data_IF_835250564352
#
_entry.id   IF_835250564352
#
_cell.length_a   1.000
_cell.length_b   1.000
_cell.length_c   1.000
_cell.angle_alpha   90.00
_cell.angle_beta   90.00
_cell.angle_gamma   90.00
#
_symmetry.space_group_name_H-M   'P 1'
#
loop_
_entity.id
_entity.type
_entity.pdbx_description
1 polymer ?
#
# COMPACT_ATOMS: atom_id res chain seq x y z
N UNK A 1 2.34 -23.42 13.25
CA UNK A 1 1.53 -23.81 12.80
C UNK A 1 1.76 -22.89 10.87
N UNK A 2 1.46 -23.98 10.13
CA UNK A 2 0.92 -23.10 8.67
C UNK A 2 -0.22 -22.95 7.96
N UNK A 3 -0.69 -22.41 6.68
CA UNK A 3 -1.80 -22.16 6.15
C UNK A 3 -2.02 -21.59 4.62
N UNK A 4 -2.62 -21.68 3.86
CA UNK A 4 -2.35 -21.40 2.63
C UNK A 4 -3.47 -21.27 2.03
N UNK A 5 -3.89 -20.54 1.10
CA UNK A 5 -5.57 -20.56 0.24
C UNK A 5 -5.08 -21.60 -0.99
N UNK A 6 -6.25 -22.44 -1.20
CA UNK A 6 -6.45 -23.05 -2.34
C UNK A 6 -6.04 -22.83 -3.80
N UNK A 7 -6.39 -21.19 -3.86
CA UNK A 7 -6.04 -20.44 -5.38
C UNK A 7 -4.63 -20.65 -5.65
N UNK A 8 -4.67 -21.16 -6.90
CA UNK A 8 -3.75 -21.36 -8.02
C UNK A 8 -2.19 -20.05 -7.61
N UNK A 9 -1.03 -19.94 -7.58
CA UNK A 9 -0.34 -19.25 -7.04
C UNK A 9 -0.41 -18.66 -5.72
N UNK A 10 -1.15 -19.38 -4.40
CA UNK A 10 -0.93 -18.77 -3.52
C UNK A 10 0.10 -19.66 -2.46
N UNK A 11 0.97 -18.78 -1.79
CA UNK A 11 2.03 -18.60 -0.83
C UNK A 11 1.29 -19.55 0.65
N UNK A 12 2.59 -20.19 0.98
CA UNK A 12 2.61 -20.46 2.31
C UNK A 12 2.43 -19.44 3.51
N UNK A 13 2.03 -19.31 4.71
CA UNK A 13 1.91 -18.70 5.45
C UNK A 13 2.25 -18.73 7.18
N UNK A 14 2.87 -18.88 7.90
CA UNK A 14 2.96 -19.13 9.05
C UNK A 14 1.56 -18.22 10.56
N UNK A 15 1.24 -19.30 11.33
CA UNK A 15 0.91 -19.19 12.44
C UNK A 15 1.53 -19.00 12.97
N UNK A 16 1.51 -17.82 13.89
CA UNK A 16 2.17 -17.73 15.68
C UNK A 16 1.04 -18.19 16.47
N UNK A 17 1.37 -18.94 17.39
CA UNK A 17 0.56 -19.67 17.82
C UNK A 17 1.19 -19.99 19.07
N UNK A 18 0.94 -20.45 20.51
CA UNK A 18 1.67 -20.71 22.05
C UNK A 18 2.64 -20.11 22.44
N UNK A 19 2.60 -18.77 22.92
CA UNK A 19 3.66 -18.41 23.02
C UNK A 19 4.07 -17.52 24.46
N UNK A 20 3.23 -18.07 25.34
CA UNK A 20 3.24 -18.26 27.00
C UNK A 20 5.27 -18.80 27.83
N UNK A 21 5.53 -19.56 26.86
CA UNK A 21 7.09 -20.00 27.09
C UNK A 21 7.86 -18.25 26.69
N UNK A 22 7.54 -17.25 26.82
CA UNK A 22 7.74 -16.17 26.68
C UNK A 22 8.33 -15.54 28.21
N UNK A 23 8.90 -13.96 27.88
CA UNK A 23 8.79 -13.12 28.74
C UNK A 23 8.98 -13.62 29.67
N UNK A 24 10.12 -14.20 30.48
CA UNK A 24 11.16 -14.48 31.66
C UNK A 24 10.29 -15.82 32.37
N UNK A 25 9.12 -16.57 31.73
CA UNK A 25 8.34 -17.69 32.85
C UNK A 25 9.85 -18.58 32.58
N UNK A 26 10.76 -18.75 32.34
CA UNK A 26 11.90 -20.27 33.33
C UNK A 26 12.97 -19.75 33.73
N UNK A 27 12.94 -18.54 33.96
CA UNK A 27 13.99 -17.71 35.08
C UNK A 27 14.22 -16.22 34.50
N UNK A 28 14.67 -15.12 35.19
CA UNK A 28 14.91 -13.94 35.28
C UNK A 28 16.01 -13.42 34.29
N UNK A 29 16.94 -14.62 34.00
CA UNK A 29 18.25 -14.36 33.23
C UNK A 29 18.19 -15.13 32.08
N UNK A 30 16.65 -15.57 31.11
CA UNK A 30 16.22 -15.84 30.15
C UNK A 30 16.36 -14.69 28.79
N UNK A 31 16.19 -13.38 29.25
CA UNK A 31 16.15 -12.45 28.18
C UNK A 31 17.60 -12.48 27.48
N UNK A 32 18.61 -13.35 28.03
CA UNK A 32 20.26 -13.52 27.69
C UNK A 32 19.92 -14.67 26.48
N UNK A 33 18.84 -15.53 26.69
CA UNK A 33 19.58 -16.67 25.73
C UNK A 33 18.81 -16.68 24.27
N UNK A 34 20.04 -16.88 23.88
CA UNK A 34 20.02 -17.29 22.01
C UNK A 34 19.44 -17.73 21.54
N UNK A 35 17.82 -17.57 21.45
CA UNK A 35 17.03 -17.56 20.29
C UNK A 35 17.14 -18.02 18.99
N UNK A 36 18.31 -17.31 18.58
CA UNK A 36 18.91 -17.07 17.53
C UNK A 36 19.72 -18.51 16.94
N UNK A 37 20.63 -18.52 17.83
CA UNK A 37 21.52 -20.25 17.67
C UNK A 37 20.24 -21.23 18.15
N UNK A 38 19.66 -21.42 18.75
CA UNK A 38 18.54 -22.09 19.10
C UNK A 38 17.85 -22.73 17.82
N UNK A 39 17.08 -21.80 17.15
CA UNK A 39 16.42 -22.30 16.06
C UNK A 39 17.36 -22.15 14.63
N UNK A 40 18.46 -21.93 14.83
CA UNK A 40 19.02 -22.50 13.65
C UNK A 40 19.92 -23.63 14.34
N UNK A 41 19.85 -24.15 14.96
CA UNK A 41 20.66 -25.36 15.52
C UNK A 41 20.79 -26.46 14.30
N UNK A 42 21.33 -27.00 13.52
CA UNK A 42 21.05 -28.71 12.58
C UNK A 42 20.95 -29.74 13.30
N UNK A 43 21.33 -30.10 14.38
CA UNK A 43 21.29 -31.08 15.05
C UNK A 43 21.05 -31.70 16.33
N UNK A 44 19.60 -30.92 16.91
CA UNK A 44 19.17 -30.47 18.26
C UNK A 44 18.46 -31.54 18.23
N UNK A 45 18.25 -32.14 20.14
CA UNK A 45 17.52 -33.08 20.13
C UNK A 45 16.13 -33.71 19.41
N UNK A 46 15.24 -34.36 19.69
CA UNK A 46 13.80 -34.65 19.34
C UNK A 46 12.81 -34.01 20.01
N UNK A 47 13.37 -33.35 21.11
CA UNK A 47 12.63 -32.05 21.76
C UNK A 47 13.11 -31.68 22.45
N UNK A 48 13.34 -30.06 22.45
CA UNK A 48 12.39 -29.40 21.63
C UNK A 48 13.14 -28.68 20.78
N UNK A 49 13.92 -29.15 19.91
CA UNK A 49 14.57 -28.59 18.84
C UNK A 49 14.95 -29.79 17.69
N UNK A 50 14.22 -30.39 17.21
CA UNK A 50 14.84 -31.36 16.29
C UNK A 50 15.40 -30.73 14.85
N UNK A 51 16.18 -31.41 13.72
CA UNK A 51 16.95 -30.69 13.08
C UNK A 51 15.86 -30.29 11.53
N UNK A 52 14.74 -31.19 11.60
CA UNK A 52 13.50 -30.62 10.75
C UNK A 52 12.97 -29.62 11.17
N UNK A 53 12.62 -28.97 12.39
CA UNK A 53 12.15 -27.61 13.15
C UNK A 53 12.34 -26.39 12.39
N UNK A 54 14.19 -26.60 12.60
CA UNK A 54 14.65 -25.64 11.83
C UNK A 54 15.06 -25.56 10.66
N UNK A 55 15.20 -26.54 9.93
CA UNK A 55 15.32 -26.59 8.53
C UNK A 55 15.26 -25.66 7.34
N UNK A 56 13.83 -25.35 7.55
CA UNK A 56 13.68 -24.29 6.39
C UNK A 56 14.46 -22.94 6.92
N UNK A 57 14.52 -22.74 7.87
CA UNK A 57 15.01 -21.10 8.38
C UNK A 57 16.65 -21.09 8.16
N UNK A 58 17.35 -22.15 8.69
CA UNK A 58 18.90 -22.69 7.87
C UNK A 58 18.96 -22.41 6.04
N UNK A 59 18.20 -23.09 5.62
CA UNK A 59 18.18 -22.80 4.46
C UNK A 59 17.73 -21.73 3.43
N UNK A 60 16.73 -21.25 3.99
CA UNK A 60 16.50 -19.72 3.81
C UNK A 60 18.08 -19.10 3.88
N UNK A 61 18.30 -18.90 4.94
CA UNK A 61 19.52 -18.04 5.61
C UNK A 61 20.93 -18.48 4.34
N UNK A 62 20.98 -19.33 3.89
CA UNK A 62 21.72 -19.67 3.03
C UNK A 62 21.78 -18.84 1.79
N UNK A 63 20.72 -18.02 1.62
CA UNK A 63 20.69 -16.87 0.49
C UNK A 63 20.71 -15.64 1.20
N UNK A 64 21.96 -14.61 0.31
CA UNK A 64 22.36 -13.88 0.71
C UNK A 64 21.28 -12.24 1.16
N UNK A 65 20.45 -12.25 0.29
CA UNK A 65 19.56 -11.47 -0.21
C UNK A 65 18.35 -12.15 1.02
N UNK A 66 17.83 -12.55 1.44
CA UNK A 66 17.04 -13.35 2.36
C UNK A 66 18.01 -13.20 3.93
N UNK A 67 19.25 -13.38 4.10
CA UNK A 67 19.96 -13.21 5.03
C UNK A 67 19.96 -11.87 5.49
N UNK A 68 20.15 -10.96 4.46
CA UNK A 68 20.25 -8.82 4.63
C UNK A 68 18.48 -8.68 4.67
N UNK A 69 17.71 -9.18 4.03
CA UNK A 69 16.08 -9.03 4.86
C UNK A 69 15.68 -9.43 6.34
N UNK A 70 16.78 -10.49 6.52
CA UNK A 70 16.09 -10.91 7.92
C UNK A 70 16.61 -10.33 8.50
N UNK A 71 18.08 -9.81 8.60
CA UNK A 71 18.89 -9.18 9.69
C UNK A 71 18.20 -7.51 10.00
N UNK A 72 18.15 -7.19 8.43
CA UNK A 72 17.11 -5.40 8.78
C UNK A 72 15.56 -5.87 9.03
N UNK A 73 15.05 -6.87 8.94
CA UNK A 73 13.74 -6.57 9.36
C UNK A 73 13.79 -6.84 10.80
N UNK A 74 14.73 -7.94 11.75
CA UNK A 74 14.95 -7.68 13.25
C UNK A 74 15.07 -6.70 13.77
N UNK A 75 16.35 -5.50 12.72
CA UNK A 75 17.22 -4.47 13.57
C UNK A 75 15.80 -3.51 13.42
N UNK A 76 15.10 -3.53 12.45
CA UNK A 76 13.83 -2.67 12.10
C UNK A 76 12.78 -2.39 13.14
N UNK A 77 12.28 -4.16 13.58
CA UNK A 77 11.73 -3.93 14.86
C UNK A 77 12.32 -4.06 16.17
N UNK A 78 13.41 -4.32 16.58
CA UNK A 78 13.76 -3.82 17.72
C UNK A 78 13.92 -2.20 17.78
N UNK A 79 13.69 -1.45 16.88
CA UNK A 79 13.57 -0.09 16.88
C UNK A 79 12.30 0.45 16.94
N UNK A 80 11.38 -0.20 16.42
CA UNK A 80 9.80 0.07 16.88
C UNK A 80 8.83 -0.81 17.41
N UNK A 81 8.39 -2.06 17.04
CA UNK A 81 7.24 -2.78 17.88
C UNK A 81 8.15 -3.60 19.23
N UNK A 82 9.01 -4.25 19.07
CA UNK A 82 10.14 -4.42 20.39
C UNK A 82 11.28 -3.38 20.62
N UNK A 83 11.15 -2.38 20.28
CA UNK A 83 11.52 -1.30 21.41
C UNK A 83 11.11 -1.57 22.56
N UNK A 84 12.47 -1.09 24.26
CA UNK A 84 12.00 -1.24 25.36
C UNK A 84 10.56 -0.25 25.40
N UNK A 85 10.58 0.63 25.21
CA UNK A 85 9.33 1.64 25.53
C UNK A 85 8.14 1.49 24.70
N UNK A 86 7.91 0.68 23.63
CA UNK A 86 6.92 -0.10 22.69
C UNK A 86 6.29 -1.18 23.12
N UNK A 87 7.05 -2.16 24.13
CA UNK A 87 6.58 -3.26 24.90
C UNK A 87 6.45 -2.98 26.17
N UNK A 88 6.90 -2.32 27.06
CA UNK A 88 6.50 -1.37 28.04
C UNK A 88 5.40 -1.04 28.07
N UNK A 89 4.71 -0.13 27.18
CA UNK A 89 3.63 0.46 27.48
C UNK A 89 2.87 -0.39 26.96
N UNK A 90 2.93 -1.87 26.15
CA UNK A 90 2.07 -2.57 26.02
C UNK A 90 1.84 -3.44 27.25
N UNK A 91 2.63 -3.67 28.15
CA UNK A 91 2.31 -4.28 29.16
C UNK A 91 1.91 -3.66 30.04
N UNK A 92 2.08 -2.37 30.35
CA UNK A 92 1.38 -1.79 31.49
C UNK A 92 -0.26 -0.93 31.10
N UNK A 93 -0.43 -1.14 29.86
CA UNK A 93 -1.79 -1.46 29.12
C UNK A 93 -2.59 -2.91 29.25
N UNK A 94 -1.94 -3.92 29.48
CA UNK A 94 -2.49 -4.90 29.89
C UNK A 94 -2.94 -5.21 31.65
N UNK A 95 -1.67 -4.84 32.02
CA UNK A 95 -1.59 -4.60 33.62
C UNK A 95 -3.16 -3.97 33.84
N UNK A 96 -3.05 -2.83 33.36
CA UNK A 96 -4.10 -1.99 33.85
C UNK A 96 -5.55 -2.19 33.46
N UNK A 97 -5.91 -3.09 32.42
CA UNK A 97 -6.84 -3.78 32.10
C UNK A 97 -7.37 -5.16 33.31
N UNK A 98 -6.06 -5.69 33.35
CA UNK A 98 -6.15 -7.18 34.24
C UNK A 98 -6.45 -6.27 35.80
N UNK A 99 -5.90 -5.53 36.12
CA UNK A 99 -5.57 -5.02 37.38
C UNK A 99 -7.12 -4.86 38.48
N UNK A 100 -8.34 -4.59 37.98
CA UNK A 100 -9.66 -4.58 38.39
C UNK A 100 -10.06 -6.34 39.27
N UNK A 101 -9.46 -7.61 38.44
CA UNK A 101 -9.77 -8.47 38.54
C UNK A 101 -8.58 -9.06 39.32
N UNK A 102 -7.51 -8.38 39.38
CA UNK A 102 -6.76 -9.42 40.52
C UNK A 102 -7.19 -9.63 41.68
N UNK A 103 -7.52 -8.49 42.38
CA UNK A 103 -8.11 -8.84 43.81
C UNK A 103 -8.76 -10.56 43.87
N UNK A 104 -9.66 -10.60 42.91
CA UNK A 104 -10.79 -11.97 42.54
C UNK A 104 -10.06 -12.96 42.47
N UNK A 105 -9.31 -12.72 41.35
CA UNK A 105 -8.45 -14.11 40.89
C UNK A 105 -7.62 -14.28 42.27
N UNK A 106 -6.66 -13.62 42.80
CA UNK A 106 -6.02 -14.01 43.48
C UNK A 106 -6.54 -14.87 45.01
N UNK A 107 -7.86 -14.43 44.76
CA UNK A 107 -8.72 -14.84 46.05
C UNK A 107 -9.11 -16.03 45.87
N UNK A 108 -9.64 -16.28 44.69
CA UNK A 108 -10.07 -17.66 44.03
C UNK A 108 -9.39 -18.79 43.94
N UNK A 109 -7.94 -18.71 43.26
CA UNK A 109 -6.91 -19.70 43.60
C UNK A 109 -6.25 -19.80 44.74
N UNK A 110 -5.92 -18.44 45.81
CA UNK A 110 -5.69 -18.21 47.16
C UNK A 110 -4.22 -18.06 46.70
N UNK A 111 -3.70 -16.93 45.84
CA UNK A 111 -2.19 -17.05 44.89
C UNK A 111 -1.88 -15.11 46.02
N UNK A 112 -0.63 -15.32 45.74
CA UNK A 112 -0.45 -14.57 46.33
C UNK A 112 -0.10 -12.78 45.52
N UNK A 113 -0.76 -11.36 46.06
CA UNK A 113 -0.27 -10.45 45.51
C UNK A 113 1.19 -10.10 45.14
N UNK A 114 2.01 -10.07 46.27
CA UNK A 114 3.64 -9.81 45.84
C UNK A 114 3.95 -10.92 45.22
N UNK A 115 3.46 -12.09 44.87
CA UNK A 115 3.85 -12.80 43.84
C UNK A 115 3.41 -12.56 42.43
N UNK A 116 2.31 -11.97 42.21
CA UNK A 116 1.99 -11.26 41.39
C UNK A 116 2.49 -10.03 40.53
N UNK A 117 3.01 -9.19 41.79
CA UNK A 117 4.14 -7.87 41.58
C UNK A 117 5.45 -8.62 41.05
N UNK A 118 5.89 -9.39 41.57
CA UNK A 118 7.03 -10.13 41.28
C UNK A 118 7.26 -10.48 40.10
N UNK A 119 6.32 -11.64 39.52
CA UNK A 119 6.02 -11.76 37.80
C UNK A 119 5.87 -10.66 36.80
N UNK A 120 4.95 -10.23 37.44
CA UNK A 120 5.11 -8.64 36.60
C UNK A 120 6.51 -7.97 36.32
N UNK A 121 7.14 -7.73 36.85
CA UNK A 121 8.31 -7.07 37.14
C UNK A 121 9.72 -7.51 37.04
N UNK A 122 9.15 -9.27 36.39
CA UNK A 122 10.08 -10.25 35.69
C UNK A 122 9.58 -9.82 34.34
N UNK A 123 8.41 -9.96 33.62
CA UNK A 123 8.25 -9.41 32.41
C UNK A 123 8.56 -8.31 32.13
N UNK A 124 8.92 -7.36 32.56
CA UNK A 124 8.98 -5.81 32.27
C UNK A 124 10.50 -6.05 32.80
N UNK A 125 11.38 -6.33 32.81
CA UNK A 125 12.64 -6.59 32.78
C UNK A 125 13.43 -7.64 31.99
N UNK A 126 12.40 -8.80 31.25
CA UNK A 126 12.63 -9.54 29.80
C UNK A 126 12.89 -8.66 29.05
N UNK A 127 11.61 -7.48 29.08
CA UNK A 127 11.39 -6.01 27.89
C UNK A 127 12.22 -5.55 27.72
N UNK A 128 13.00 -5.10 28.64
CA UNK A 128 13.91 -4.19 28.97
C UNK A 128 15.48 -4.57 28.43
N UNK A 129 15.81 -5.48 29.02
CA UNK A 129 17.19 -6.22 28.19
C UNK A 129 16.85 -6.80 26.96
N UNK A 130 16.26 -7.30 26.21
CA UNK A 130 15.36 -8.60 25.83
C UNK A 130 16.53 -7.69 24.17
N UNK A 131 16.18 -6.28 23.73
CA UNK A 131 16.26 -5.94 22.63
C UNK A 131 18.20 -5.93 22.61
N UNK A 132 18.78 -5.46 23.49
CA UNK A 132 19.92 -5.63 23.45
C UNK A 132 20.96 -6.77 23.31
N UNK A 133 20.51 -8.15 23.82
CA UNK A 133 20.60 -9.52 23.87
C UNK A 133 20.65 -9.94 22.37
N UNK A 134 19.35 -9.45 21.77
CA UNK A 134 19.16 -9.85 20.70
C UNK A 134 20.05 -9.44 19.28
N UNK A 135 20.45 -8.08 19.85
CA UNK A 135 21.15 -7.33 18.30
C UNK A 135 22.81 -8.09 18.93
N UNK A 136 23.40 -7.93 19.87
CA UNK A 136 24.41 -8.82 20.01
C UNK A 136 24.24 -10.58 19.14
N UNK A 137 23.08 -11.36 19.69
CA UNK A 137 23.33 -12.32 18.99
C UNK A 137 22.95 -12.20 17.30
N UNK A 138 22.68 -11.16 16.26
CA UNK A 138 22.84 -11.08 15.17
C UNK A 138 24.50 -10.90 15.04
N UNK A 139 24.41 -9.50 15.44
CA UNK A 139 25.89 -9.43 15.67
C UNK A 139 26.79 -10.53 15.56
N UNK A 140 27.21 -11.43 16.49
CA UNK A 140 27.40 -12.74 16.90
C UNK A 140 27.55 -13.85 15.19
N UNK A 141 26.10 -13.95 14.96
CA UNK A 141 25.78 -14.83 14.11
C UNK A 141 26.01 -14.53 12.68
N UNK A 142 26.03 -13.04 12.30
CA UNK A 142 26.45 -12.75 10.86
C UNK A 142 27.24 -11.41 10.75
N UNK A 143 27.77 -11.33 11.82
CA UNK A 143 29.01 -10.56 11.80
C UNK A 143 28.69 -9.28 10.74
N UNK A 144 27.89 -8.64 11.56
CA UNK A 144 27.02 -7.27 10.98
C UNK A 144 27.65 -6.19 10.86
N UNK A 145 29.01 -6.14 11.37
CA UNK A 145 29.39 -5.27 11.83
C UNK A 145 28.85 -4.12 13.09
N UNK A 146 29.51 -2.88 13.75
CA UNK A 146 29.11 -2.10 14.33
C UNK A 146 27.53 -2.18 13.83
N UNK A 147 26.93 -1.75 15.69
CA UNK A 147 25.31 -0.81 15.14
C UNK A 147 25.27 0.75 14.80
N UNK A 148 24.62 0.81 13.98
CA UNK A 148 24.74 2.47 13.02
C UNK A 148 23.14 2.79 13.40
N UNK A 149 23.48 4.39 14.14
CA UNK A 149 22.51 5.40 14.30
C UNK A 149 21.70 5.78 13.02
N UNK A 150 20.38 5.57 12.71
CA UNK A 150 20.05 6.61 11.63
C UNK A 150 18.67 7.06 12.53
N UNK A 151 18.48 8.82 11.90
CA UNK A 151 17.47 9.42 12.52
C UNK A 151 17.01 9.73 11.12
N UNK A 152 15.73 9.59 11.14
CA UNK A 152 15.05 10.00 9.71
C UNK A 152 13.86 10.36 10.07
N UNK A 153 13.48 11.96 8.97
CA UNK A 153 12.36 12.52 8.73
C UNK A 153 12.05 13.19 7.84
N UNK A 154 10.52 13.25 7.29
CA UNK A 154 10.15 13.90 6.04
C UNK A 154 9.61 15.23 6.64
N UNK A 155 9.45 16.00 5.60
CA UNK A 155 8.69 17.30 5.59
C UNK A 155 7.54 16.79 5.27
N UNK A 156 6.62 17.48 5.49
CA UNK A 156 5.01 17.31 5.44
C UNK A 156 4.82 17.38 4.33
N UNK A 157 3.78 16.65 3.09
CA UNK A 157 3.86 15.90 1.83
C UNK A 157 3.75 14.84 1.53
N UNK A 158 4.99 14.25 2.43
CA UNK A 158 5.29 12.89 1.61
C UNK A 158 5.39 11.99 2.97
N UNK A 159 6.18 11.21 2.74
CA UNK A 159 6.66 9.70 3.25
C UNK A 159 7.95 9.18 2.70
N UNK A 160 8.58 8.46 4.29
CA UNK A 160 9.95 7.71 3.48
C UNK A 160 9.79 6.32 4.63
N UNK A 161 9.82 5.14 3.48
CA UNK A 161 9.82 3.82 3.77
C UNK A 161 11.01 3.35 3.97
N UNK A 162 11.68 2.54 4.81
CA UNK A 162 13.17 1.53 5.24
C UNK A 162 12.44 0.48 5.14
N UNK A 163 13.53 -0.48 4.16
CA UNK A 163 13.58 -1.87 3.76
C UNK A 163 12.26 -2.24 3.62
N UNK A 164 11.25 -1.85 2.82
CA UNK A 164 9.46 -1.92 2.79
C UNK A 164 8.79 -2.46 3.95
N UNK A 165 9.46 -2.00 5.21
CA UNK A 165 8.74 -2.34 6.12
C UNK A 165 8.21 -0.89 7.09
N UNK A 166 9.36 -0.34 7.54
CA UNK A 166 9.02 1.39 8.49
C UNK A 166 8.42 2.03 7.47
N UNK A 167 7.22 3.17 8.02
CA UNK A 167 6.79 4.27 7.57
C UNK A 167 7.21 5.22 8.22
N UNK A 168 8.15 6.34 7.81
CA UNK A 168 7.90 7.70 8.74
C UNK A 168 7.55 8.96 8.09
N UNK A 169 6.89 9.67 8.43
CA UNK A 169 6.16 10.61 7.50
C UNK A 169 6.90 11.94 8.80
N UNK A 170 5.69 12.77 9.46
CA UNK A 170 6.20 13.86 10.24
C UNK A 170 6.95 13.81 11.29
N UNK A 171 6.45 12.81 12.20
CA UNK A 171 7.46 12.72 13.18
C UNK A 171 9.53 12.37 12.61
N UNK A 172 10.22 12.18 13.43
CA UNK A 172 11.42 12.17 13.38
C UNK A 172 11.89 10.88 14.24
N UNK A 173 12.06 9.90 13.76
CA UNK A 173 11.98 8.35 14.06
C UNK A 173 13.53 7.98 13.98
N UNK A 174 13.76 6.79 15.20
CA UNK A 174 15.54 6.98 15.27
C UNK A 174 15.49 5.68 15.15
N UNK A 175 16.37 4.90 14.70
CA UNK A 175 16.63 3.32 13.94
C UNK A 175 17.74 2.79 14.21
N UNK A 176 17.92 1.91 14.77
CA UNK A 176 19.88 1.31 14.76
C UNK A 176 19.54 0.31 14.07
N UNK A 177 20.22 -0.21 12.65
CA UNK A 177 20.87 -1.02 12.06
C UNK A 177 22.13 -1.05 11.92
N UNK A 178 22.58 -2.05 11.09
CA UNK A 178 24.22 -2.60 10.96
C UNK A 178 25.01 -2.07 10.34
N UNK A 179 26.52 -1.57 10.34
CA UNK A 179 27.05 -1.25 9.16
C UNK A 179 27.09 -1.98 7.77
N UNK A 180 27.76 -3.53 7.71
CA UNK A 180 27.26 -4.39 7.00
C UNK A 180 25.81 -4.88 6.18
N UNK A 181 24.88 -4.23 6.58
CA UNK A 181 23.51 -5.03 5.99
C UNK A 181 23.05 -3.38 5.10
N UNK A 182 23.17 -2.91 4.36
CA UNK A 182 22.70 -1.58 3.59
C UNK A 182 21.57 -2.17 3.50
N UNK A 183 20.17 -0.72 3.64
CA UNK A 183 19.31 -0.48 3.99
C UNK A 183 18.16 0.10 2.67
N UNK A 184 17.15 -0.49 1.96
CA UNK A 184 16.64 0.44 1.05
C UNK A 184 15.87 1.33 1.44
N UNK A 185 15.93 2.77 1.13
CA UNK A 185 14.84 4.47 1.10
C UNK A 185 14.31 4.32 0.00
N UNK A 186 13.45 4.56 0.11
CA UNK A 186 12.08 5.06 -0.54
C UNK A 186 11.42 6.57 -0.28
N UNK A 187 11.39 7.37 -1.17
CA UNK A 187 10.42 8.47 -0.73
C UNK A 187 8.97 8.36 -1.48
N UNK A 188 7.57 8.83 -0.77
CA UNK A 188 6.57 8.67 -1.01
C UNK A 188 6.13 9.72 -1.32
N UNK A 189 5.99 10.76 -1.99
CA UNK A 189 4.98 11.96 -2.09
C UNK A 189 3.57 12.03 -2.06
N UNK A 190 3.02 12.97 -1.17
CA UNK A 190 1.43 12.74 -0.81
C UNK A 190 0.66 13.39 -2.03
N UNK A 191 -0.58 13.39 -2.20
CA UNK A 191 -1.26 14.65 -3.34
C UNK A 191 -0.22 15.97 -3.05
N UNK A 192 -0.66 16.41 -4.45
CA UNK A 192 0.05 18.08 -4.85
C UNK A 192 1.59 17.95 -4.26
N UNK A 193 2.05 16.94 -3.85
CA UNK A 193 3.61 17.20 -3.49
C UNK A 193 4.64 16.47 -4.49
N UNK A 194 5.84 16.68 -4.65
CA UNK A 194 6.97 15.99 -4.95
C UNK A 194 8.02 15.72 -3.90
N UNK A 195 8.91 14.68 -3.96
CA UNK A 195 10.18 14.97 -3.53
C UNK A 195 11.36 15.93 -4.22
N UNK A 196 11.78 16.79 -3.62
CA UNK A 196 12.33 17.94 -3.64
C UNK A 196 13.61 17.89 -3.56
N UNK A 197 14.42 17.39 -2.42
CA UNK A 197 15.41 16.80 -2.13
C UNK A 197 15.53 15.89 -0.95
N UNK A 198 17.13 15.08 -1.15
CA UNK A 198 17.14 14.38 0.28
C UNK A 198 18.23 15.10 1.06
N UNK A 199 18.59 15.61 2.28
CA UNK A 199 19.44 16.27 2.74
C UNK A 199 20.24 15.45 4.06
N UNK A 200 21.60 15.85 4.52
CA UNK A 200 21.85 15.02 5.25
C UNK A 200 23.22 13.86 4.84
N UNK A 201 22.46 13.67 3.37
CA UNK A 201 23.09 12.42 2.92
C UNK A 201 23.57 12.73 1.09
N UNK A 202 24.66 12.26 0.76
CA UNK A 202 25.11 12.60 -0.74
C UNK A 202 24.21 11.99 -1.60
N UNK A 203 23.35 11.91 -2.01
CA UNK A 203 22.34 11.40 -2.50
C UNK A 203 22.21 12.16 -3.91
N UNK A 204 21.74 11.76 -5.66
CA UNK A 204 21.18 12.26 -6.21
C UNK A 204 19.84 12.92 -6.10
N UNK A 205 19.90 13.77 -5.70
CA UNK A 205 18.86 14.85 -4.94
C UNK A 205 17.29 14.13 -5.14
N UNK A 206 16.88 13.94 -6.89
CA UNK A 206 15.67 13.14 -7.23
C UNK A 206 16.01 11.92 -6.96
N UNK A 207 16.57 11.18 -6.47
CA UNK A 207 16.38 9.63 -6.55
C UNK A 207 15.09 9.23 -5.35
N UNK A 208 14.06 8.86 -6.20
CA UNK A 208 13.08 8.50 -5.21
C UNK A 208 13.30 7.31 -4.92
N UNK A 209 13.97 5.97 -4.76
CA UNK A 209 14.23 4.78 -4.04
C UNK A 209 15.79 4.69 -4.43
N UNK A 210 16.63 4.08 -3.42
CA UNK A 210 18.19 3.96 -3.48
C UNK A 210 18.83 2.85 -2.28
N UNK A 211 19.71 2.44 -2.23
CA UNK A 211 20.11 1.72 -1.34
C UNK A 211 21.03 2.51 -0.10
N UNK A 212 20.98 2.69 0.98
CA UNK A 212 22.08 3.23 1.72
C UNK A 212 23.01 2.51 2.48
N UNK A 213 24.14 2.74 2.68
CA UNK A 213 24.91 2.29 3.53
C UNK A 213 25.55 3.04 4.63
N UNK A 214 25.35 2.79 6.27
CA UNK A 214 25.63 3.16 7.15
C UNK A 214 27.10 3.25 7.91
N UNK A 215 28.28 3.90 7.01
CA UNK A 215 29.51 3.31 7.34
C UNK A 215 29.23 5.09 8.75
N UNK A 216 28.79 5.58 8.65
CA UNK A 216 29.19 6.56 10.56
C UNK A 216 28.66 6.15 11.52
N UNK A 217 28.54 6.23 12.50
CA UNK A 217 28.62 6.09 13.82
C UNK A 217 26.77 6.31 13.68
N UNK A 218 26.07 7.39 13.04
CA UNK A 218 24.96 8.21 13.41
C UNK A 218 24.53 8.82 11.81
N UNK A 219 24.00 8.09 11.22
CA UNK A 219 23.78 9.00 10.12
C UNK A 219 22.38 10.04 9.74
N UNK A 220 22.12 11.12 9.35
CA UNK A 220 20.56 12.25 9.50
C UNK A 220 20.31 11.78 8.18
N UNK A 221 19.12 11.80 8.00
CA UNK A 221 18.42 11.43 6.36
C UNK A 221 17.26 12.45 7.02
N UNK A 222 17.22 13.36 5.96
CA UNK A 222 15.42 13.78 5.47
C UNK A 222 15.27 14.30 4.29
N UNK A 223 14.02 13.78 4.24
CA UNK A 223 13.07 14.25 2.72
C UNK A 223 12.61 15.47 2.67
N UNK A 224 12.64 16.20 1.60
CA UNK A 224 12.15 17.77 1.11
C UNK A 224 10.94 16.75 0.55
N UNK A 225 10.03 17.51 0.62
CA UNK A 225 8.62 17.73 -0.16
C UNK A 225 8.22 18.82 -0.52
N UNK A 226 8.33 19.05 -1.29
CA UNK A 226 7.36 20.92 -2.04
C UNK A 226 5.97 20.50 -3.04
N UNK A 227 5.29 21.37 -2.27
CA UNK A 227 3.80 21.54 -3.38
C UNK A 227 4.41 21.06 -4.55
N UNK A 228 3.67 20.34 -5.32
CA UNK A 228 3.61 20.20 -6.95
C UNK A 228 2.52 19.12 -7.58
N UNK A 229 2.15 19.60 -8.23
CA UNK A 229 0.60 19.47 -9.19
C UNK A 229 0.91 19.03 -10.27
N UNK A 230 1.61 17.53 -10.80
CA UNK A 230 1.69 17.53 -12.16
C UNK A 230 0.51 17.90 -13.68
N UNK A 231 1.35 18.47 -14.03
CA UNK A 231 0.79 19.07 -15.91
C UNK A 231 -0.03 17.73 -15.89
N UNK A 232 -0.61 16.69 -15.53
CA UNK A 232 -1.26 15.63 -16.30
C UNK A 232 -2.07 15.30 -15.14
N UNK A 233 -2.18 15.64 -13.73
CA UNK A 233 -3.09 15.68 -13.14
C UNK A 233 -4.22 16.37 -13.84
N UNK A 234 -5.43 15.54 -13.13
CA UNK A 234 -6.83 15.83 -13.96
C UNK A 234 -6.79 15.81 -15.29
N UNK A 235 -6.02 15.07 -15.90
CA UNK A 235 -5.87 14.66 -17.12
C UNK A 235 -5.50 13.63 -17.56
N UNK A 236 -5.14 12.88 -17.16
CA UNK A 236 -4.49 11.18 -16.99
C UNK A 236 -5.64 10.78 -15.89
N UNK A 237 -6.74 10.28 -15.74
CA UNK A 237 -7.28 9.90 -14.76
C UNK A 237 -7.23 8.26 -14.78
N UNK A 238 -7.71 7.51 -13.88
CA UNK A 238 -8.34 6.11 -13.96
C UNK A 238 -9.87 6.04 -14.21
N UNK A 239 -10.35 5.35 -14.63
CA UNK A 239 -11.66 5.79 -15.51
C UNK A 239 -12.28 4.93 -14.96
N UNK A 240 -12.06 3.52 -15.32
CA UNK A 240 -12.93 2.47 -15.17
C UNK A 240 -12.47 1.44 -14.24
N UNK A 241 -12.71 0.55 -13.62
CA UNK A 241 -12.24 -0.65 -12.62
C UNK A 241 -12.83 -1.75 -12.24
N UNK A 242 -12.02 -2.72 -12.98
CA UNK A 242 -13.23 -4.28 -12.90
C UNK A 242 -12.69 -5.33 -11.91
N UNK A 243 -12.68 -5.64 -10.91
CA UNK A 243 -12.38 -6.34 -10.09
C UNK A 243 -12.74 -7.64 -9.95
N UNK A 244 -12.01 -8.35 -10.28
CA UNK A 244 -12.27 -10.48 -10.43
C UNK A 244 -12.88 -10.75 -11.56
N UNK A 245 -13.54 -10.17 -12.96
CA UNK A 245 -14.24 -10.30 -14.28
C UNK A 245 -13.51 -11.96 -14.35
N UNK A 246 -15.06 -12.13 -14.73
CA UNK A 246 -15.18 -14.36 -14.62
C UNK A 246 -14.17 -14.42 -16.05
N UNK A 247 -14.37 -13.15 -17.29
CA UNK A 247 -13.81 -13.69 -19.14
C UNK A 247 -12.32 -13.25 -18.67
N UNK A 248 -11.99 -11.92 -18.47
CA UNK A 248 -11.03 -10.82 -18.20
C UNK A 248 -9.85 -10.89 -17.39
N UNK A 249 -10.65 -11.48 -16.04
CA UNK A 249 -9.47 -11.33 -14.87
C UNK A 249 -10.11 -9.56 -14.43
N UNK A 250 -9.08 -9.65 -13.31
CA UNK A 250 -8.87 -8.04 -13.18
C UNK A 250 -8.08 -6.88 -14.12
N UNK A 251 -9.03 -5.95 -14.33
CA UNK A 251 -8.76 -4.84 -15.44
C UNK A 251 -8.92 -3.62 -14.60
N UNK A 252 -8.53 -2.35 -15.08
CA UNK A 252 -8.77 -1.09 -14.75
C UNK A 252 -8.18 -0.30 -16.08
N UNK A 253 -9.18 0.64 -16.56
CA UNK A 253 -8.36 1.60 -17.64
C UNK A 253 -7.90 3.12 -17.65
N UNK A 254 -7.12 4.05 -17.86
CA UNK A 254 -6.51 4.97 -17.60
C UNK A 254 -7.28 5.84 -19.02
N UNK A 255 -7.71 6.92 -18.40
CA UNK A 255 -7.97 7.81 -19.67
C UNK A 255 -7.56 9.11 -20.08
N UNK A 256 -6.99 9.93 -21.47
CA UNK A 256 -6.27 10.50 -21.35
C UNK A 256 -6.75 11.78 -21.70
N UNK A 257 -7.77 12.77 -20.83
CA UNK A 257 -8.64 13.86 -21.53
C UNK A 257 -7.90 14.98 -22.33
N UNK A 258 -6.43 14.75 -22.00
CA UNK A 258 -5.66 15.81 -23.08
C UNK A 258 -5.30 15.78 -24.02
N UNK A 259 -5.14 16.78 -25.14
CA UNK A 259 -4.92 16.60 -26.72
C UNK A 259 -3.48 16.67 -26.82
N UNK A 260 -2.98 15.64 -25.73
CA UNK A 260 -1.34 15.39 -26.26
C UNK A 260 -1.45 13.67 -26.06
N UNK A 261 -0.37 13.23 -26.83
CA UNK A 261 -0.03 12.09 -26.78
C UNK A 261 0.84 12.31 -25.55
N UNK A 262 0.88 10.83 -24.71
CA UNK A 262 1.24 10.62 -22.89
C UNK A 262 1.94 9.81 -22.76
N UNK A 263 3.54 9.31 -23.10
CA UNK A 263 4.67 8.75 -22.62
C UNK A 263 4.19 7.99 -21.15
N UNK A 264 4.20 6.65 -20.91
CA UNK A 264 4.49 6.38 -19.84
C UNK A 264 5.52 5.56 -19.14
N UNK A 265 6.32 5.31 -19.72
CA UNK A 265 7.32 5.00 -19.71
C UNK A 265 7.97 5.11 -18.19
N UNK A 266 8.42 3.97 -17.49
CA UNK A 266 8.71 4.35 -15.47
C UNK A 266 7.71 5.25 -15.02
N UNK A 267 6.45 5.12 -15.15
CA UNK A 267 5.80 5.33 -14.08
C UNK A 267 5.11 4.43 -13.75
N UNK A 268 4.32 4.29 -12.62
CA UNK A 268 4.22 3.43 -11.67
C UNK A 268 2.46 3.65 -11.07
N UNK A 269 1.76 2.55 -10.91
CA UNK A 269 0.57 2.44 -10.47
C UNK A 269 0.78 1.18 -9.21
N UNK A 270 0.96 1.82 -7.59
CA UNK A 270 0.57 1.15 -6.43
C UNK A 270 -0.70 0.89 -5.89
N UNK A 271 -0.87 -0.28 -5.02
CA UNK A 271 -1.94 -0.61 -4.44
C UNK A 271 -1.59 -0.10 -2.74
N UNK A 272 -2.49 -0.27 -2.35
CA UNK A 272 -2.49 0.04 -0.13
C UNK A 272 -1.05 -0.82 0.41
N UNK A 273 -0.64 -2.28 -0.42
CA UNK A 273 0.00 -3.56 0.25
C UNK A 273 1.34 -2.66 -0.53
N UNK A 274 1.50 -2.11 -1.29
CA UNK A 274 2.80 -1.58 -2.01
C UNK A 274 3.48 -2.44 -2.83
N UNK A 275 2.17 -3.30 -3.49
CA UNK A 275 2.44 -3.69 -4.97
C UNK A 275 2.88 -2.81 -6.03
N UNK A 276 2.80 -3.06 -6.94
CA UNK A 276 4.30 -1.36 -7.86
C UNK A 276 3.97 -2.35 -9.28
N UNK A 277 3.13 -1.67 -10.30
CA UNK A 277 3.47 -2.01 -11.52
C UNK A 277 4.20 -0.79 -12.21
N UNK A 278 5.42 -0.86 -12.55
CA UNK A 278 6.28 -0.01 -13.57
C UNK A 278 5.59 -0.16 -14.90
N UNK A 279 5.32 0.89 -15.61
CA UNK A 279 4.94 1.15 -16.80
C UNK A 279 6.23 1.02 -17.97
N UNK A 280 5.86 -0.33 -18.74
CA UNK A 280 6.86 -0.13 -20.15
C UNK A 280 6.88 1.29 -20.82
N UNK A 281 7.41 0.89 -21.96
CA UNK A 281 7.05 1.53 -23.17
C UNK A 281 6.00 1.79 -23.70
N UNK A 282 4.69 2.10 -23.42
CA UNK A 282 3.94 2.98 -23.55
C UNK A 282 3.19 3.89 -23.88
N UNK A 283 1.98 4.24 -24.16
CA UNK A 283 1.68 5.31 -24.74
C UNK A 283 -0.31 5.76 -24.51
N UNK A 284 -0.21 6.77 -24.19
CA UNK A 284 -1.77 7.12 -24.45
C UNK A 284 -1.95 8.28 -25.02
N UNK A 285 -2.70 7.99 -26.50
CA UNK A 285 -3.27 8.94 -27.48
C UNK A 285 -3.51 10.12 -27.16
N UNK A 286 -4.43 11.22 -27.26
CA UNK A 286 -4.90 12.43 -27.18
C UNK A 286 -6.75 12.28 -27.19
N UNK A 287 -7.21 11.78 -26.39
CA UNK A 287 -8.60 11.53 -25.99
C UNK A 287 -8.74 9.95 -26.23
N UNK A 288 -7.43 9.27 -25.44
CA UNK A 288 -7.51 7.83 -25.83
C UNK A 288 -7.51 7.00 -24.54
N UNK A 289 -7.52 5.76 -24.49
CA UNK A 289 -7.43 4.95 -23.54
C UNK A 289 -6.48 3.85 -23.66
N UNK A 290 -5.81 3.44 -22.19
CA UNK A 290 -5.17 2.68 -21.54
C UNK A 290 -5.70 1.53 -20.71
N UNK A 291 -5.88 0.38 -21.49
CA UNK A 291 -6.44 -1.00 -20.27
C UNK A 291 -5.15 -1.53 -20.06
N UNK A 292 -5.02 -1.53 -18.58
CA UNK A 292 -4.74 -2.66 -17.99
C UNK A 292 -4.82 -3.55 -17.29
N UNK A 293 -4.67 -5.09 -17.92
CA UNK A 293 -5.17 -6.26 -17.95
C UNK A 293 -4.19 -7.54 -16.78
N UNK A 294 -4.34 -7.99 -16.59
CA UNK A 294 -3.56 -9.21 -16.01
C UNK A 294 -3.46 -10.08 -16.87
N UNK A 295 -4.03 -10.32 -18.25
CA UNK A 295 -3.59 -11.02 -19.35
C UNK A 295 -4.31 -10.47 -20.38
N UNK A 296 -3.95 -10.01 -20.76
CA UNK A 296 -3.95 -8.84 -22.62
C UNK A 296 -4.63 -10.02 -23.42
N UNK A 297 -4.08 -11.15 -23.95
CA UNK A 297 -4.62 -11.90 -24.77
C UNK A 297 -6.00 -12.37 -24.58
N UNK A 298 -6.15 -12.82 -23.13
CA UNK A 298 -7.54 -13.28 -22.21
C UNK A 298 -8.58 -12.27 -22.66
N UNK A 299 -7.91 -11.22 -22.10
CA UNK A 299 -9.05 -9.69 -22.04
C UNK A 299 -9.31 -9.10 -23.90
N UNK A 300 -8.43 -9.10 -24.76
CA UNK A 300 -8.95 -9.15 -26.14
C UNK A 300 -10.02 -10.22 -26.32
N UNK A 301 -9.82 -11.52 -25.91
CA UNK A 301 -10.74 -12.61 -26.09
C UNK A 301 -12.20 -11.86 -25.57
N UNK A 302 -12.16 -11.43 -24.55
CA UNK A 302 -13.44 -11.23 -23.71
C UNK A 302 -14.41 -10.36 -24.31
N UNK A 303 -12.96 -9.28 -25.07
CA UNK A 303 -13.34 -7.99 -25.49
C UNK A 303 -12.86 -7.86 -26.91
N UNK A 304 -13.44 -8.26 -28.16
CA UNK A 304 -12.97 -8.43 -29.58
C UNK A 304 -12.78 -6.89 -30.11
N UNK A 305 -13.04 -6.14 -29.67
CA UNK A 305 -12.86 -4.28 -29.97
C UNK A 305 -12.08 -3.55 -29.01
N UNK A 306 -11.45 -4.56 -28.16
CA UNK A 306 -10.31 -3.71 -27.20
C UNK A 306 -8.65 -3.39 -28.01
N UNK A 307 -8.23 -2.29 -27.26
CA UNK A 307 -7.18 -1.75 -27.89
C UNK A 307 -6.10 -1.46 -26.72
N UNK A 308 -4.51 -1.42 -27.41
CA UNK A 308 -4.08 -0.12 -25.90
C UNK A 308 -4.01 -1.18 -24.83
N UNK A 309 -4.03 -2.48 -24.64
CA UNK A 309 -4.06 -3.47 -23.85
C UNK A 309 -2.61 -3.84 -22.77
N UNK A 310 -2.58 -3.52 -22.09
CA UNK A 310 -1.03 -3.69 -21.61
C UNK A 310 -1.26 -4.68 -20.45
N UNK A 311 -0.48 -5.88 -20.53
CA UNK A 311 -0.74 -7.12 -19.32
C UNK A 311 0.51 -6.27 -18.33
N UNK A 312 0.49 -6.91 -17.32
CA UNK A 312 0.96 -6.61 -16.43
C UNK A 312 0.42 -6.50 -15.14
N UNK A 313 -1.07 -6.00 -14.74
CA UNK A 313 -1.63 -6.07 -13.58
C UNK A 313 -1.05 -7.58 -12.12
N UNK A 314 -0.29 -7.18 -11.79
CA UNK A 314 0.93 -8.33 -11.23
C UNK A 314 -0.24 -8.60 -9.83
N UNK A 315 -0.72 -7.52 -9.34
CA UNK A 315 -1.48 -7.48 -7.97
C UNK A 315 -2.90 -7.81 -8.87
N UNK A 316 -3.36 -8.38 -7.45
CA UNK A 316 -5.15 -8.44 -8.01
C UNK A 316 -5.77 -7.60 -7.14
N UNK A 317 -6.74 -7.20 -7.79
CA UNK A 317 -8.05 -6.10 -7.05
C UNK A 317 -9.00 -6.78 -6.34
N UNK A 318 -9.25 -5.60 -5.08
CA UNK A 318 -10.45 -6.18 -4.06
C UNK A 318 -11.85 -5.87 -4.43
N UNK A 319 -12.09 -6.67 -4.61
CA UNK A 319 -13.72 -6.85 -5.00
C UNK A 319 -14.54 -6.18 -4.15
N UNK A 320 -13.89 -6.00 -2.52
CA UNK A 320 -14.76 -5.05 -1.80
C UNK A 320 -14.11 -3.82 -1.29
N UNK A 321 -12.64 -3.61 -1.10
CA UNK A 321 -11.65 -2.36 -0.58
C UNK A 321 -11.05 -2.86 -1.29
N UNK A 322 -10.18 -1.12 -2.07
CA UNK A 322 -8.80 -1.33 -2.72
C UNK A 322 -8.59 0.56 -2.89
N UNK A 323 -7.04 0.58 -2.63
CA UNK A 323 -7.00 1.63 -3.45
C UNK A 323 -5.86 2.07 -4.26
N UNK A 324 -5.69 2.34 -5.12
CA UNK A 324 -5.38 2.98 -6.82
C UNK A 324 -4.27 3.87 -6.46
N UNK A 325 -2.89 4.32 -6.59
CA UNK A 325 -2.58 5.35 -6.68
C UNK A 325 -1.32 5.34 -8.52
N UNK A 326 -1.76 6.32 -8.98
CA UNK A 326 -1.34 6.74 -10.39
C UNK A 326 -0.26 8.10 -10.07
N UNK A 327 1.13 7.66 -10.02
CA UNK A 327 2.59 8.26 -10.05
C UNK A 327 3.26 8.13 -11.44
N UNK A 328 4.11 9.74 -11.47
CA UNK A 328 4.71 10.21 -12.72
C UNK A 328 5.71 9.11 -12.77
N UNK A 329 7.00 9.50 -13.56
CA UNK A 329 8.29 8.87 -13.94
C UNK A 329 9.15 9.87 -12.82
N UNK A 330 8.47 11.38 -12.27
CA UNK A 330 8.90 12.11 -11.08
C UNK A 330 8.48 11.71 -9.97
N UNK A 331 7.37 11.20 -9.98
CA UNK A 331 6.59 10.54 -9.11
C UNK A 331 5.76 11.37 -8.18
N UNK A 332 5.55 11.95 -8.47
CA UNK A 332 4.17 13.29 -8.31
C UNK A 332 3.28 12.28 -8.46
N UNK A 333 2.34 12.24 -7.43
CA UNK A 333 1.09 11.70 -7.50
C UNK A 333 -0.04 12.72 -8.74
N UNK A 334 -0.18 11.51 -9.74
CA UNK A 334 -1.04 12.17 -10.80
C UNK A 334 -2.64 12.06 -10.71
N UNK A 335 -2.85 10.89 -10.23
CA UNK A 335 -4.30 10.53 -9.75
C UNK A 335 -4.31 9.16 -8.60
N UNK A 336 -5.75 9.23 -7.81
CA UNK A 336 -6.12 8.00 -6.93
C UNK A 336 -6.95 7.43 -6.91
N UNK A 337 -7.27 6.49 -6.68
CA UNK A 337 -8.75 6.15 -6.55
C UNK A 337 -9.00 5.12 -5.27
N UNK A 338 -9.48 5.41 -3.82
CA UNK A 338 -10.31 4.76 -3.01
C UNK A 338 -11.70 4.48 -2.88
N UNK A 339 -11.83 3.09 -2.76
CA UNK A 339 -13.19 2.46 -2.63
C UNK A 339 -13.56 1.36 -2.07
N UNK A 340 -14.66 1.49 -1.35
CA UNK A 340 -15.34 0.69 -0.52
C UNK A 340 -16.71 0.27 -0.86
N UNK A 341 -17.21 -1.08 -1.37
CA UNK A 341 -18.09 -1.26 -1.81
C UNK A 341 -18.74 -2.68 -1.15
N UNK A 342 -20.36 -2.99 -1.24
CA UNK A 342 -20.67 -4.28 -0.11
C UNK A 342 -20.50 -5.40 -0.99
N UNK A 343 -20.11 -6.61 -0.40
CA UNK A 343 -19.91 -8.27 -0.73
C UNK A 343 -20.73 -8.12 -2.16
N UNK A 344 -20.32 -8.46 -3.33
CA UNK A 344 -20.87 -8.87 -4.30
C UNK A 344 -20.00 -10.34 -4.87
N UNK A 345 -21.10 -11.15 -5.27
CA UNK A 345 -20.50 -12.09 -6.01
C UNK A 345 -20.34 -12.06 -7.50
N UNK A 346 -21.20 -11.40 -8.21
CA UNK A 346 -21.14 -10.99 -9.53
C UNK A 346 -20.50 -9.91 -9.78
N UNK A 347 -20.16 -10.00 -11.44
CA UNK A 347 -18.88 -9.04 -11.65
C UNK A 347 -19.61 -7.39 -12.36
N UNK A 348 -18.84 -6.39 -11.69
CA UNK A 348 -19.19 -4.98 -11.50
C UNK A 348 -17.98 -4.48 -12.15
N UNK A 349 -18.32 -3.31 -12.44
CA UNK A 349 -16.99 -1.84 -12.38
C UNK A 349 -17.60 -0.89 -11.34
N UNK A 350 -16.92 -0.38 -11.67
CA UNK A 350 -16.55 1.37 -11.08
C UNK A 350 -16.20 2.23 -11.92
N UNK A 351 -17.13 2.66 -12.37
CA UNK A 351 -16.69 3.80 -13.76
C UNK A 351 -17.04 5.44 -13.29
N UNK A 352 -15.79 6.35 -13.53
CA UNK A 352 -16.14 7.64 -13.24
C UNK A 352 -16.90 8.48 -13.85
N UNK A 353 -17.78 9.04 -13.07
CA UNK A 353 -19.44 9.30 -13.43
C UNK A 353 -18.86 10.65 -15.07
N UNK A 354 -17.77 11.33 -14.39
CA UNK A 354 -17.54 12.33 -16.09
C UNK A 354 -15.45 12.46 -15.89
N UNK A 355 -15.10 12.33 -17.04
CA UNK A 355 -13.55 12.41 -17.28
C UNK A 355 -12.82 13.29 -16.26
N UNK A 356 -13.54 14.79 -16.03
CA UNK A 356 -12.69 15.69 -15.62
C UNK A 356 -13.08 15.94 -13.90
N UNK A 357 -13.90 14.91 -13.00
CA UNK A 357 -14.31 14.61 -11.56
C UNK A 357 -13.39 14.64 -11.05
N UNK A 358 -13.21 14.63 -9.60
CA UNK A 358 -11.94 14.37 -8.81
C UNK A 358 -12.40 12.99 -8.37
N UNK A 359 -10.69 11.75 -8.48
CA UNK A 359 -11.14 10.18 -8.40
C UNK A 359 -10.93 9.75 -7.04
N UNK A 360 -10.91 10.86 -6.15
CA UNK A 360 -10.86 10.85 -5.19
C UNK A 360 -12.26 10.61 -3.69
N UNK A 361 -12.98 12.12 -4.68
CA UNK A 361 -14.45 11.93 -4.12
C UNK A 361 -14.96 10.36 -4.25
N UNK A 362 -15.58 9.51 -3.24
CA UNK A 362 -16.34 8.29 -4.15
C UNK A 362 -17.92 8.49 -4.44
N UNK A 363 -18.30 9.93 -4.76
CA UNK A 363 -19.50 10.14 -5.55
C UNK A 363 -19.52 10.73 -6.77
N UNK A 364 -18.39 10.83 -7.64
CA UNK A 364 -17.64 10.81 -8.74
C UNK A 364 -17.95 9.58 -9.13
N UNK A 365 -18.24 8.29 -8.01
CA UNK A 365 -17.93 7.31 -9.20
C UNK A 365 -19.37 6.02 -9.24
N UNK A 366 -19.45 5.25 -9.70
CA UNK A 366 -21.16 4.83 -10.13
C UNK A 366 -20.64 3.34 -10.11
N UNK A 367 -21.07 2.47 -9.57
CA UNK A 367 -21.08 1.32 -9.50
C UNK A 367 -21.90 0.60 -10.23
N UNK A 368 -21.57 -0.08 -11.02
CA UNK A 368 -22.42 -0.96 -12.26
C UNK A 368 -22.56 -2.29 -12.56
N UNK A 369 -23.21 -3.27 -12.43
CA UNK A 369 -23.28 -4.63 -12.28
C UNK A 369 -22.85 -4.70 -13.98
N UNK A 370 -21.85 -5.42 -14.52
CA UNK A 370 -21.82 -5.71 -16.02
C UNK A 370 -20.25 -5.97 -16.16
N UNK A 371 -19.88 -6.01 -17.15
CA UNK A 371 -18.76 -6.22 -17.45
C UNK A 371 -17.43 -5.00 -18.13
N UNK A 372 -18.15 -3.85 -18.07
CA UNK A 372 -17.76 -2.99 -18.24
C UNK A 372 -17.60 -1.82 -19.73
N UNK A 373 -16.99 -1.13 -19.67
CA UNK A 373 -16.91 -0.29 -21.41
C UNK A 373 -15.48 -0.15 -21.46
N UNK A 374 -14.57 -1.11 -21.96
CA UNK A 374 -13.18 -0.52 -22.35
C UNK A 374 -13.09 -0.18 -23.34
N UNK A 375 -11.97 0.45 -23.55
CA UNK A 375 -11.70 1.77 -24.81
C UNK A 375 -12.94 2.65 -25.29
N UNK A 376 -13.83 2.94 -24.12
CA UNK A 376 -14.87 3.35 -24.61
C UNK A 376 -15.70 4.52 -23.64
N UNK A 377 -16.33 5.74 -23.86
CA UNK A 377 -16.94 6.76 -22.95
C UNK A 377 -17.93 5.65 -21.78
N UNK A 378 -17.39 5.74 -20.73
CA UNK A 378 -18.30 5.54 -19.59
C UNK A 378 -19.67 5.35 -19.58
N UNK A 379 -20.99 4.77 -19.24
CA UNK A 379 -22.49 4.96 -19.61
C UNK A 379 -22.60 6.14 -19.05
N UNK A 380 -22.52 6.64 -17.70
CA UNK A 380 -23.03 7.79 -17.20
C UNK A 380 -22.56 9.37 -18.52
N UNK A 381 -21.27 9.14 -18.52
CA UNK A 381 -21.06 10.21 -19.76
C UNK A 381 -21.69 10.04 -20.94
N UNK A 382 -21.93 8.81 -21.47
CA UNK A 382 -22.84 8.54 -23.17
C UNK A 382 -24.17 9.11 -22.72
N UNK A 383 -25.06 8.37 -21.58
CA UNK A 383 -26.04 9.26 -21.39
C UNK A 383 -26.65 10.76 -20.65
N UNK A 384 -25.55 11.00 -20.50
CA UNK A 384 -25.44 12.15 -20.04
C UNK A 384 -25.83 13.39 -20.78
N UNK A 385 -24.45 13.23 -22.10
CA UNK A 385 -24.24 14.06 -23.53
C UNK A 385 -25.74 13.41 -24.16
N UNK A 386 -26.31 12.25 -24.32
CA UNK A 386 -27.45 12.71 -25.14
C UNK A 386 -28.64 13.53 -24.39
N UNK A 387 -28.94 13.30 -23.07
CA UNK A 387 -29.52 14.00 -22.58
C UNK A 387 -29.49 15.16 -22.92
N UNK A 388 -28.13 15.95 -22.59
CA UNK A 388 -27.90 17.30 -23.35
C UNK A 388 -27.89 17.81 -24.72
N UNK A 389 -28.06 17.09 -25.50
CA UNK A 389 -28.28 16.88 -26.62
C UNK A 389 -29.87 17.64 -26.95
N UNK A 390 -30.35 16.39 -26.67
CA UNK A 390 -31.82 16.32 -26.38
C UNK A 390 -32.33 17.22 -26.06
N UNK A 391 -31.99 18.01 -24.91
CA UNK A 391 -32.54 19.12 -24.05
C UNK A 391 -32.26 20.15 -25.23
N UNK A 392 -31.08 20.32 -25.97
CA UNK A 392 -30.70 21.70 -26.73
C UNK A 392 -32.07 21.39 -28.05
N UNK A 393 -32.01 20.00 -28.52
CA UNK A 393 -32.98 20.41 -29.72
C UNK A 393 -34.29 20.96 -29.41
N UNK A 394 -34.99 20.36 -27.84
CA UNK A 394 -36.37 20.73 -27.91
C UNK A 394 -36.04 21.96 -27.70
N UNK A 395 -35.11 23.09 -27.03
CA UNK A 395 -35.38 23.91 -26.93
C UNK A 395 -35.23 24.87 -28.05
N UNK A 396 -34.25 24.23 -29.08
CA UNK A 396 -34.37 24.39 -30.49
C UNK A 396 -35.33 24.43 -31.43
N UNK A 397 -36.18 23.78 -31.14
CA UNK A 397 -37.37 23.12 -31.72
C UNK A 397 -38.85 24.18 -31.06
N UNK A 398 -38.49 24.27 -29.93
CA UNK A 398 -39.54 25.54 -28.79
C UNK A 398 -39.45 26.78 -29.47
N UNK A 399 -38.53 27.06 -29.56
CA UNK A 399 -37.56 28.43 -30.52
C UNK A 399 -38.43 28.87 -32.13
N UNK A 400 -38.08 27.40 -32.85
CA UNK A 400 -37.90 27.79 -34.08
C UNK A 400 -40.31 27.49 -34.05
N UNK A 401 -40.43 27.15 -33.51
CA UNK A 401 -41.97 26.56 -33.76
C UNK A 401 -42.57 28.18 -32.90
N UNK A 402 -42.12 28.87 -32.04
CA UNK A 402 -43.24 29.93 -31.89
C UNK A 402 -42.10 31.31 -32.57
N UNK A 403 -40.93 30.79 -33.75
CA UNK A 403 -41.21 31.72 -34.95
C UNK A 403 -42.00 31.60 -36.17
N UNK A 404 -42.36 30.41 -35.71
CA UNK A 404 -43.03 29.81 -37.20
C UNK A 404 -44.22 30.79 -36.67
N UNK A 405 -45.21 30.45 -35.47
CA UNK A 405 -46.49 30.75 -35.09
C UNK A 405 -46.63 32.31 -35.26
N UNK A 406 -45.23 33.04 -34.86
CA UNK A 406 -45.00 34.56 -34.79
C UNK A 406 -45.54 34.69 -36.35
N UNK A 407 -44.49 34.20 -37.25
CA UNK A 407 -44.82 34.41 -39.05
C UNK A 407 -46.19 34.06 -39.52
N UNK A 408 -46.56 33.20 -38.95
CA UNK A 408 -47.82 32.71 -39.33
C UNK A 408 -49.07 33.66 -38.90
N UNK A 409 -49.03 33.79 -37.67
CA UNK A 409 -49.95 35.42 -37.05
C UNK A 409 -49.59 36.65 -37.76
N UNK A 410 -48.37 37.16 -38.02
CA UNK A 410 -48.17 38.30 -38.75
C UNK A 410 -48.71 38.18 -40.24
N UNK A 411 -48.43 36.46 -41.12
CA UNK A 411 -49.28 36.87 -42.44
C UNK A 411 -50.51 36.85 -42.38
N UNK A 412 -51.10 36.04 -40.78
CA UNK A 412 -52.52 36.02 -41.05
C UNK A 412 -53.23 37.35 -40.91
N UNK A 413 -52.76 38.08 -39.76
CA UNK A 413 -53.01 39.92 -39.91
C UNK A 413 -52.58 40.77 -40.84
N UNK A 414 -51.63 40.39 -41.73
CA UNK A 414 -51.34 41.13 -43.20
C UNK A 414 -52.14 40.76 -44.00
N UNK A 415 -53.38 39.63 -44.14
CA UNK A 415 -54.26 38.96 -44.96
C UNK A 415 -56.03 39.01 -44.43
N UNK A 416 -55.68 40.47 -43.21
CA UNK A 416 -57.00 40.57 -42.72
C UNK A 416 -58.23 39.40 -42.59
N UNK A 417 -57.30 37.91 -41.78
CA UNK A 417 -58.24 36.79 -41.58
C UNK A 417 -58.37 36.65 -40.13
N UNK A 418 -57.74 37.62 -39.19
CA UNK A 418 -57.38 37.74 -37.79
C UNK A 418 -57.76 39.23 -37.44
#
# INVERSE_FOLDING_TARGET
KFWRSQKPGSRWRWILYDTDWGFGLHGRNTYRNNSLAFHTEPDGPSWPNPPWSTFLLRKLLENKEFEAAFVNRFAGYLSTSFSEETVLNRIDSIYQNLLPEIPRHLSRWNLSHSKWEEEVALVREFAQERPRYVRMHLMGRFHTGPQRKLVVSASAGGRIIINNQISVSNDTVELVYFENFPITIKAVAHHGYQLSRWEGIEANETLREFTLNLNEDATRLHARFDEFIHPMEGKLVINEICPKNGKAGDWLEIFNTSRHRVPLKGWTLSDLKRNELTFPEVYIGPNDYLVLARDSAKFVQAYPGAYNVLSGLNFGLNKRRESLVLYSILGAMVDSISYEVPPVDSTFTLNLLLPHLDNSDPENWEFRFGEGSPNAANPYYVESRVRHAQAQWMQMGLAAGVLLLSLILLALRQRRLL
#
